data_IF_176361282878
#
_entry.id   IF_176361282878
#
_cell.length_a   1.000
_cell.length_b   1.000
_cell.length_c   1.000
_cell.angle_alpha   90.00
_cell.angle_beta   90.00
_cell.angle_gamma   90.00
#
_symmetry.space_group_name_H-M   'P 1'
#
loop_
_entity.id
_entity.type
_entity.pdbx_description
1 polymer ?
#
# COMPACT_ATOMS: atom_id res chain seq x y z
N UNK A 1 40.97 13.48 5.65
CA UNK A 1 40.99 12.29 5.76
C UNK A 1 39.59 12.09 6.65
N UNK A 2 38.99 12.11 5.64
CA UNK A 2 36.97 11.72 6.22
C UNK A 2 36.75 10.36 6.73
N UNK A 3 36.07 10.15 7.78
CA UNK A 3 36.23 8.38 8.54
C UNK A 3 35.42 7.89 7.66
N UNK A 4 34.48 6.84 6.87
CA UNK A 4 33.47 6.56 6.58
C UNK A 4 32.58 6.67 7.95
N UNK A 5 31.90 6.77 7.57
CA UNK A 5 30.17 6.97 8.08
C UNK A 5 29.84 5.45 7.75
N UNK A 6 30.10 4.47 8.50
CA UNK A 6 29.14 3.13 8.71
C UNK A 6 27.59 3.50 9.19
N UNK A 7 27.14 3.56 7.64
CA UNK A 7 25.53 3.82 7.73
C UNK A 7 25.00 2.50 8.46
N UNK A 8 24.20 3.02 9.44
CA UNK A 8 22.87 2.04 10.17
C UNK A 8 22.05 1.46 8.79
N UNK A 9 22.55 -0.42 9.18
CA UNK A 9 21.67 -0.65 8.18
C UNK A 9 20.12 -0.29 7.40
N UNK A 10 19.56 0.09 5.69
CA UNK A 10 18.64 0.42 6.14
C UNK A 10 17.42 -0.42 6.18
N UNK A 11 16.43 -0.26 7.12
CA UNK A 11 15.41 -0.89 7.45
C UNK A 11 14.68 -1.33 5.95
N UNK A 12 14.41 -0.73 5.01
CA UNK A 12 14.29 -0.88 3.66
C UNK A 12 15.10 -2.08 2.39
N UNK A 13 16.60 -1.77 2.80
CA UNK A 13 17.35 -2.78 2.58
C UNK A 13 17.15 -4.19 3.47
N UNK A 14 16.91 -3.90 4.35
CA UNK A 14 16.69 -5.66 5.11
C UNK A 14 15.36 -5.86 4.30
N UNK A 15 14.54 -5.66 3.99
CA UNK A 15 13.45 -6.15 3.60
C UNK A 15 12.78 -6.33 2.32
N UNK A 16 13.93 -5.49 1.54
CA UNK A 16 14.67 -5.76 -0.33
C UNK A 16 15.72 -7.60 -0.26
N UNK A 17 16.02 -7.44 0.90
CA UNK A 17 16.80 -8.86 1.00
C UNK A 17 16.21 -10.03 1.38
N UNK A 18 15.03 -9.80 2.05
CA UNK A 18 14.32 -11.02 2.88
C UNK A 18 12.97 -11.06 2.43
N UNK A 19 12.30 -11.58 1.26
CA UNK A 19 11.23 -11.89 1.14
C UNK A 19 9.85 -12.70 2.05
N UNK A 20 11.01 -13.66 2.97
CA UNK A 20 9.53 -14.04 3.81
C UNK A 20 9.62 -12.75 4.94
N UNK A 21 10.29 -12.46 5.84
CA UNK A 21 9.98 -11.09 6.54
C UNK A 21 9.94 -10.17 6.40
N UNK A 22 9.17 -10.02 4.33
CA UNK A 22 9.01 -8.80 3.96
C UNK A 22 7.29 -9.28 3.90
N UNK A 23 6.53 -10.12 3.75
CA UNK A 23 5.87 -11.21 3.78
C UNK A 23 5.21 -11.28 5.01
N UNK A 24 6.09 -11.41 6.37
CA UNK A 24 5.36 -11.69 7.41
C UNK A 24 4.71 -10.03 7.69
N UNK A 25 5.80 -8.87 7.12
CA UNK A 25 5.07 -7.70 7.96
C UNK A 25 4.05 -7.27 7.52
N UNK A 26 3.73 -7.57 6.45
CA UNK A 26 2.67 -7.04 5.41
C UNK A 26 1.17 -7.83 5.63
N UNK A 27 1.08 -9.39 6.52
CA UNK A 27 0.63 -9.53 7.12
C UNK A 27 -0.13 -9.08 8.21
N UNK A 28 0.84 -8.83 9.23
CA UNK A 28 1.00 -8.22 10.57
C UNK A 28 -0.09 -7.10 10.50
N UNK A 29 0.73 -6.16 9.15
CA UNK A 29 0.01 -4.68 9.54
C UNK A 29 -1.22 -5.02 8.81
N UNK A 30 -1.51 -6.00 8.20
CA UNK A 30 -3.18 -6.38 8.00
C UNK A 30 -4.04 -6.32 8.95
N UNK A 31 -3.32 -7.14 9.86
CA UNK A 31 -3.82 -7.86 11.15
C UNK A 31 -4.14 -6.41 11.71
N UNK A 32 -3.11 -5.74 12.49
CA UNK A 32 -3.28 -4.82 13.20
C UNK A 32 -4.02 -3.78 12.73
N UNK A 33 -4.21 -3.38 11.31
CA UNK A 33 -5.34 -2.62 11.00
C UNK A 33 -6.48 -3.02 11.03
N UNK A 34 -6.92 -3.97 11.19
CA UNK A 34 -8.04 -4.89 11.51
C UNK A 34 -8.46 -4.48 13.00
N UNK A 35 -7.57 -5.06 13.84
CA UNK A 35 -7.19 -5.23 15.10
C UNK A 35 -7.60 -3.82 15.74
N UNK A 36 -7.38 -2.53 14.68
CA UNK A 36 -7.62 -1.27 15.30
C UNK A 36 -9.47 -0.95 15.81
N UNK A 37 -9.92 -1.57 14.64
CA UNK A 37 -11.33 -1.94 14.88
C UNK A 37 -12.03 -2.60 15.95
N UNK A 38 -11.35 -3.50 15.74
CA UNK A 38 -11.91 -4.78 16.57
C UNK A 38 -12.09 -4.65 18.27
N UNK A 39 -10.97 -4.01 18.52
CA UNK A 39 -10.36 -3.40 19.67
C UNK A 39 -11.21 -1.87 20.36
N UNK A 40 -11.57 -1.04 19.25
CA UNK A 40 -12.11 -0.31 19.37
C UNK A 40 -10.63 1.33 19.97
N UNK A 41 -8.91 0.66 19.22
CA UNK A 41 -8.35 1.85 19.57
C UNK A 41 -8.27 3.30 19.05
N UNK A 42 -8.79 3.62 17.94
CA UNK A 42 -9.37 4.89 17.39
C UNK A 42 -8.65 5.10 16.27
N UNK A 43 -8.95 6.35 15.77
CA UNK A 43 -8.64 6.95 14.42
C UNK A 43 -6.68 6.90 14.40
N UNK A 44 -6.21 7.08 15.47
CA UNK A 44 -4.89 7.69 15.52
C UNK A 44 -4.18 6.40 15.01
N UNK A 45 -4.84 5.37 15.56
CA UNK A 45 -4.24 3.58 15.87
C UNK A 45 -4.50 3.12 14.19
N UNK A 46 -5.96 3.11 13.83
CA UNK A 46 -5.76 2.98 12.15
C UNK A 46 -4.83 3.77 11.34
N UNK A 47 -4.74 5.29 11.53
CA UNK A 47 -4.10 5.84 10.85
C UNK A 47 -2.48 5.20 10.50
N UNK A 48 -2.34 4.85 11.74
CA UNK A 48 -0.30 4.38 11.89
C UNK A 48 -0.28 3.06 11.46
N UNK A 49 -1.45 2.44 11.50
CA UNK A 49 -1.11 0.68 11.13
C UNK A 49 -1.77 0.75 9.16
N UNK A 50 -2.14 1.75 8.45
CA UNK A 50 -2.54 1.98 7.52
C UNK A 50 -1.17 2.44 6.88
N UNK A 51 -0.41 3.31 7.42
CA UNK A 51 0.48 3.98 7.16
C UNK A 51 1.70 2.90 6.80
N UNK A 52 1.70 1.65 8.12
CA UNK A 52 3.05 1.02 7.89
C UNK A 52 2.46 -0.29 6.71
N UNK A 53 0.92 -0.60 6.79
CA UNK A 53 0.61 -1.55 5.99
C UNK A 53 0.84 -1.22 4.16
N UNK A 54 0.62 0.28 4.42
CA UNK A 54 1.11 1.02 2.67
C UNK A 54 2.53 0.90 2.33
N UNK A 55 3.01 0.99 3.58
CA UNK A 55 5.26 1.16 3.02
C UNK A 55 5.35 0.16 2.89
N UNK A 56 4.91 -1.40 3.97
CA UNK A 56 5.10 -2.65 3.44
C UNK A 56 4.63 -2.99 2.47
N UNK A 57 3.69 -2.59 1.90
CA UNK A 57 2.99 -3.07 0.47
C UNK A 57 3.38 -2.36 -0.35
N UNK A 58 3.74 -1.12 -0.75
CA UNK A 58 5.11 -0.24 -1.70
C UNK A 58 6.29 -1.36 -2.07
N UNK A 59 7.12 -1.68 -0.75
CA UNK A 59 7.92 -2.57 -1.01
C UNK A 59 8.04 -4.05 -1.51
N UNK A 60 6.83 -4.66 -1.44
CA UNK A 60 6.28 -5.65 -2.29
C UNK A 60 6.17 -5.48 -3.08
N UNK A 61 5.30 -4.43 -3.97
CA UNK A 61 5.48 -4.09 -5.25
C UNK A 61 6.92 -4.20 -6.07
N UNK A 62 7.46 -3.24 -5.24
CA UNK A 62 9.25 -3.06 -5.67
C UNK A 62 9.79 -4.38 -5.90
N UNK A 63 9.63 -5.42 -5.01
CA UNK A 63 10.30 -6.83 -5.39
C UNK A 63 9.74 -7.35 -6.37
N UNK A 64 8.21 -7.26 -6.82
CA UNK A 64 7.54 -7.88 -7.57
C UNK A 64 7.93 -7.32 -9.09
N UNK A 65 8.48 -6.25 -9.03
CA UNK A 65 8.66 -4.88 -10.41
C UNK A 65 7.27 -4.56 -10.64
N UNK A 66 6.39 -4.45 -9.99
CA UNK A 66 5.14 -3.99 -10.61
C UNK A 66 5.00 -2.18 -9.75
N UNK A 67 4.54 -1.56 -11.16
CA UNK A 67 4.60 -0.13 -10.62
C UNK A 67 3.52 0.42 -9.66
N UNK A 68 3.58 1.33 -9.52
CA UNK A 68 2.07 2.39 -7.99
C UNK A 68 1.18 2.33 -9.20
N UNK A 69 1.91 3.04 -10.71
CA UNK A 69 0.95 3.12 -11.70
C UNK A 69 -0.15 2.08 -12.06
N UNK A 70 0.23 0.94 -11.78
CA UNK A 70 -0.50 -0.02 -12.31
C UNK A 70 -1.45 -0.34 -11.20
N UNK A 71 -0.86 -0.47 -10.19
CA UNK A 71 -2.16 -0.37 -9.20
C UNK A 71 -3.28 0.69 -8.96
N UNK A 72 -2.62 1.64 -9.65
CA UNK A 72 -3.42 3.01 -9.57
C UNK A 72 -4.54 2.78 -11.08
N UNK A 73 -3.92 2.23 -11.96
CA UNK A 73 -5.06 1.68 -12.92
C UNK A 73 -5.76 0.72 -12.55
N UNK A 74 -5.45 -0.38 -11.97
CA UNK A 74 -6.34 -1.23 -11.41
C UNK A 74 -8.02 -0.54 -10.65
N UNK A 75 -7.44 0.56 -9.42
CA UNK A 75 -8.25 0.88 -8.86
C UNK A 75 -9.13 1.90 -9.89
N UNK A 76 -8.61 2.82 -10.71
CA UNK A 76 -8.98 3.46 -11.56
C UNK A 76 -10.24 2.56 -12.29
N UNK A 77 -9.90 1.44 -12.89
CA UNK A 77 -10.94 0.55 -13.42
C UNK A 77 -11.97 0.25 -12.73
N UNK A 78 -11.91 0.09 -11.16
CA UNK A 78 -12.90 -0.20 -10.10
C UNK A 78 -14.04 0.89 -10.22
N UNK A 79 -13.30 2.13 -10.22
CA UNK A 79 -13.67 2.95 -9.62
C UNK A 79 -14.57 3.83 -11.13
N UNK A 80 -13.90 3.72 -12.46
CA UNK A 80 -14.17 4.12 -13.78
C UNK A 80 -16.17 3.82 -13.83
N UNK A 81 -16.52 2.24 -13.90
CA UNK A 81 -17.69 1.70 -14.62
C UNK A 81 -18.92 2.30 -14.12
N UNK A 82 -19.20 3.22 -12.71
CA UNK A 82 -20.52 3.63 -12.44
C UNK A 82 -20.76 5.12 -13.02
N UNK A 83 -20.01 6.06 -13.24
CA UNK A 83 -20.91 7.48 -14.03
C UNK A 83 -20.28 7.82 -15.47
N UNK A 84 -19.32 7.36 -16.27
CA UNK A 84 -18.84 7.52 -17.41
C UNK A 84 -19.58 6.76 -18.55
N UNK A 85 -20.02 5.81 -18.38
CA UNK A 85 -20.42 4.66 -19.25
C UNK A 85 -21.73 4.99 -19.68
N UNK A 86 -22.66 4.93 -17.89
CA UNK A 86 -23.90 5.49 -18.02
C UNK A 86 -24.68 6.92 -18.48
N UNK A 87 -23.35 7.76 -18.43
CA UNK A 87 -23.87 8.79 -19.37
C UNK A 87 -23.67 9.30 -20.86
N UNK A 88 -22.29 8.50 -21.44
CA UNK A 88 -22.13 7.89 -22.51
C UNK A 88 -23.23 7.45 -23.12
N UNK A 89 -24.26 6.57 -22.68
CA UNK A 89 -25.13 5.44 -23.33
C UNK A 89 -26.26 5.90 -23.58
N UNK A 90 -26.28 7.35 -22.99
CA UNK A 90 -27.55 8.50 -22.77
C UNK A 90 -27.78 8.91 -24.26
N UNK A 91 -29.10 8.17 -25.04
CA UNK A 91 -29.65 9.28 -26.37
C UNK A 91 -29.96 10.71 -26.04
N UNK A 92 -29.70 11.45 -26.71
CA UNK A 92 -30.46 12.92 -26.41
C UNK A 92 -31.94 12.98 -26.07
N UNK A 93 -32.36 13.77 -25.02
CA UNK A 93 -33.60 14.02 -24.93
C UNK A 93 -33.81 15.37 -26.08
N UNK A 94 -35.10 14.73 -26.90
CA UNK A 94 -35.73 14.92 -27.76
C UNK A 94 -36.61 16.34 -27.16
#
# INVERSE_FOLDING_TARGET
MQQPQEGKPSWTARLLANPELLCKKVREEAGELCQTLEENEGTERAASEMADLLYHAMVLLNVQGVPMEDVLRVLRQRFGTSGVEEKAARPPKQ
#
